data_IF_827574987417
#
_entry.id   IF_827574987417
#
_cell.length_a   1.000
_cell.length_b   1.000
_cell.length_c   1.000
_cell.angle_alpha   90.00
_cell.angle_beta   90.00
_cell.angle_gamma   90.00
#
_symmetry.space_group_name_H-M   'P 1'
#
loop_
_entity.id
_entity.type
_entity.pdbx_description
1 polymer ?
#
# COMPACT_ATOMS: atom_id res chain seq x y z
N UNK A 1 -30.17 2.58 11.73
CA UNK A 1 -28.87 3.29 11.70
C UNK A 1 -28.53 3.23 10.57
N UNK A 2 -27.75 4.49 9.86
CA UNK A 2 -26.65 4.49 8.84
C UNK A 2 -25.47 4.30 9.32
N UNK A 3 -24.93 3.30 8.96
CA UNK A 3 -23.77 2.70 9.03
C UNK A 3 -22.14 3.69 8.37
N UNK A 4 -22.82 3.83 6.91
CA UNK A 4 -21.92 4.97 6.19
C UNK A 4 -21.69 6.09 6.90
N UNK A 5 -22.69 6.70 7.59
CA UNK A 5 -22.53 8.08 8.20
C UNK A 5 -21.71 7.83 9.50
N UNK A 6 -21.79 6.50 10.27
CA UNK A 6 -21.20 5.91 11.26
C UNK A 6 -19.80 5.81 10.76
N UNK A 7 -19.43 5.30 9.48
CA UNK A 7 -17.91 5.20 9.36
C UNK A 7 -17.00 6.17 8.74
N UNK A 8 -17.98 7.09 8.80
CA UNK A 8 -17.41 8.51 8.08
C UNK A 8 -17.13 9.52 8.71
N UNK A 9 -18.16 9.41 10.28
CA UNK A 9 -17.66 10.08 11.50
C UNK A 9 -16.28 9.44 12.26
N UNK A 10 -16.53 8.03 11.64
CA UNK A 10 -15.43 7.71 12.73
C UNK A 10 -13.97 8.06 11.86
N UNK A 11 -14.19 8.22 10.83
CA UNK A 11 -12.84 8.26 9.73
C UNK A 11 -12.04 9.73 10.16
N UNK A 12 -13.06 10.78 10.75
CA UNK A 12 -13.03 12.15 10.89
C UNK A 12 -11.73 11.81 12.36
N UNK A 13 -11.66 11.07 13.07
CA UNK A 13 -11.25 10.70 14.20
C UNK A 13 -9.51 10.38 13.46
N UNK A 14 -9.38 9.24 12.96
CA UNK A 14 -8.01 8.68 12.31
C UNK A 14 -6.81 9.42 11.31
N UNK A 15 -7.46 10.98 10.74
CA UNK A 15 -6.55 11.57 9.89
C UNK A 15 -6.56 13.00 10.84
N UNK A 16 -5.38 12.98 11.65
CA UNK A 16 -4.75 14.37 12.47
C UNK A 16 -4.65 15.32 11.34
N UNK A 17 -4.98 15.23 9.94
CA UNK A 17 -5.04 16.28 9.08
C UNK A 17 -6.48 16.17 8.06
N UNK A 18 -7.24 16.43 9.15
CA UNK A 18 -9.02 15.99 9.03
C UNK A 18 -9.97 16.62 7.83
N UNK A 19 -9.74 17.66 6.81
CA UNK A 19 -10.28 18.38 5.69
C UNK A 19 -10.00 17.94 4.46
N UNK A 20 -8.70 18.15 4.44
CA UNK A 20 -7.48 18.48 3.47
C UNK A 20 -7.28 16.80 2.53
N UNK A 21 -7.22 16.22 3.37
CA UNK A 21 -6.50 15.04 2.82
C UNK A 21 -7.86 13.99 2.29
N UNK A 22 -9.25 14.35 2.74
CA UNK A 22 -10.77 13.28 2.34
C UNK A 22 -10.39 13.45 0.89
N UNK A 23 -10.68 14.78 0.51
CA UNK A 23 -11.12 15.01 -0.76
C UNK A 23 -10.29 14.10 -1.94
N UNK A 24 -8.44 14.56 -1.38
CA UNK A 24 -7.71 13.83 -2.02
C UNK A 24 -7.57 12.25 -2.55
N UNK A 25 -8.27 11.79 -1.46
CA UNK A 25 -8.11 10.02 -1.41
C UNK A 25 -9.55 9.96 -1.88
N UNK A 26 -10.90 11.01 -2.42
CA UNK A 26 -11.84 10.49 -3.09
C UNK A 26 -11.43 10.43 -4.58
N UNK A 27 -10.72 11.22 -4.82
CA UNK A 27 -10.50 11.39 -6.65
C UNK A 27 -9.42 10.05 -6.92
N UNK A 28 -8.18 9.97 -5.54
CA UNK A 28 -7.30 8.64 -5.54
C UNK A 28 -8.47 7.70 -6.11
N UNK A 29 -9.09 7.44 -5.42
CA UNK A 29 -10.21 6.18 -5.37
C UNK A 29 -10.71 6.15 -7.04
N UNK A 30 -11.24 7.32 -7.19
CA UNK A 30 -12.06 7.24 -8.74
C UNK A 30 -11.04 7.20 -10.09
N UNK A 31 -9.49 7.51 -9.66
CA UNK A 31 -8.84 7.24 -10.90
C UNK A 31 -8.61 5.80 -11.24
N UNK A 32 -8.24 5.40 -12.00
CA UNK A 32 -8.03 4.26 -12.76
C UNK A 32 -7.10 3.51 -12.36
N UNK A 33 -7.16 2.01 -12.38
CA UNK A 33 -5.85 1.61 -11.48
C UNK A 33 -4.61 1.26 -12.20
N UNK A 34 -4.97 1.74 -13.83
CA UNK A 34 -3.52 1.86 -14.51
C UNK A 34 -2.81 2.88 -13.88
N UNK A 35 -3.14 4.06 -13.76
CA UNK A 35 -2.77 5.34 -13.09
C UNK A 35 -2.43 5.67 -11.89
N UNK A 36 -2.33 4.65 -10.63
CA UNK A 36 -2.15 5.03 -9.73
C UNK A 36 -1.36 4.03 -9.03
N UNK A 37 0.12 3.53 -10.23
CA UNK A 37 0.50 2.55 -9.68
C UNK A 37 1.97 2.87 -8.55
N UNK A 38 2.05 2.61 -7.73
CA UNK A 38 3.18 3.88 -6.63
C UNK A 38 4.18 2.58 -5.96
N UNK A 39 5.42 2.68 -6.74
CA UNK A 39 6.79 1.96 -6.51
C UNK A 39 6.87 2.05 -4.74
N UNK A 40 7.09 1.83 -4.03
CA UNK A 40 7.87 1.37 -2.44
C UNK A 40 9.38 0.71 -2.70
N UNK A 41 10.05 1.96 -2.82
CA UNK A 41 11.71 1.23 -2.53
C UNK A 41 12.09 0.94 -1.48
N UNK A 42 11.57 1.30 -0.11
CA UNK A 42 11.87 0.69 1.03
C UNK A 42 10.80 -0.52 1.58
N UNK A 43 10.54 -1.26 0.28
CA UNK A 43 9.33 -2.23 0.90
C UNK A 43 9.70 -3.01 2.35
N UNK A 44 10.74 -3.06 2.63
CA UNK A 44 10.83 -3.79 4.19
C UNK A 44 10.63 -3.02 4.95
N UNK A 45 10.64 -1.98 4.69
CA UNK A 45 10.58 -1.27 6.49
C UNK A 45 8.95 -1.20 7.08
N UNK A 46 8.93 -1.33 8.53
CA UNK A 46 7.74 -1.32 8.96
C UNK A 46 6.26 -0.32 9.37
N UNK A 47 7.33 0.93 8.58
CA UNK A 47 5.88 1.90 8.20
C UNK A 47 5.63 1.64 7.22
N UNK A 48 6.43 1.54 6.05
CA UNK A 48 5.82 1.40 4.67
C UNK A 48 4.99 0.33 4.16
N UNK A 49 5.10 -0.99 4.93
CA UNK A 49 4.55 -2.32 5.00
C UNK A 49 3.09 -1.54 5.61
N UNK A 50 3.23 -0.97 6.57
CA UNK A 50 2.17 -0.47 7.63
C UNK A 50 1.04 0.54 6.81
N UNK A 51 1.94 1.57 5.98
CA UNK A 51 1.05 2.44 5.22
C UNK A 51 0.50 1.69 3.95
N UNK A 52 1.47 0.32 3.42
CA UNK A 52 0.77 -0.36 2.02
C UNK A 52 -0.57 -0.62 2.55
N UNK A 53 -0.78 -1.52 3.67
CA UNK A 53 -1.67 -1.90 4.31
C UNK A 53 -2.78 -0.87 4.06
N UNK A 54 -3.05 0.33 4.62
CA UNK A 54 -3.71 1.09 4.31
C UNK A 54 -4.40 1.32 2.82
N UNK A 55 -3.38 1.83 1.98
CA UNK A 55 -3.47 1.92 0.94
C UNK A 55 -4.51 0.35 0.09
N UNK A 56 -3.87 -0.33 -0.01
CA UNK A 56 -4.62 -1.63 0.33
C UNK A 56 -6.00 -1.66 -0.10
N UNK A 57 -6.26 -1.44 1.53
CA UNK A 57 -7.80 -1.77 2.64
C UNK A 57 -8.61 -0.91 1.85
N UNK A 58 -8.04 0.63 1.35
CA UNK A 58 -8.76 1.25 1.00
C UNK A 58 -8.94 1.84 -0.59
N UNK A 59 -8.23 1.07 -1.27
CA UNK A 59 -8.09 1.00 -2.59
C UNK A 59 -7.95 1.88 -3.38
N UNK A 60 -6.61 2.73 -2.42
CA UNK A 60 -5.90 4.25 -2.70
C UNK A 60 -5.11 3.98 -4.35
N UNK A 61 -4.70 2.95 -4.07
CA UNK A 61 -3.35 2.47 -5.12
C UNK A 61 -2.93 1.23 -5.52
N UNK A 62 -2.62 0.90 -6.53
CA UNK A 62 -1.59 -0.05 -6.69
C UNK A 62 -0.27 -0.36 -6.14
N UNK A 63 -0.19 -0.69 -5.61
CA UNK A 63 1.18 -0.61 -4.73
C UNK A 63 2.29 -1.66 -5.25
N UNK A 64 3.01 -1.25 -5.31
CA UNK A 64 4.44 -2.16 -5.88
C UNK A 64 5.82 -1.88 -4.91
N UNK A 65 5.91 -3.26 -3.85
CA UNK A 65 6.86 -3.58 -3.07
C UNK A 65 8.22 -3.66 -4.07
N UNK A 66 9.63 -3.06 -3.57
CA UNK A 66 10.72 -3.47 -3.99
C UNK A 66 11.77 -4.23 -2.74
N UNK A 67 11.66 -5.18 -2.50
CA UNK A 67 12.50 -5.79 -1.80
C UNK A 67 12.79 -7.63 -2.01
N UNK A 68 13.19 -7.97 -0.58
CA UNK A 68 13.33 -9.28 -0.97
C UNK A 68 12.35 -10.19 -0.80
N UNK A 69 10.95 -10.97 -1.37
CA UNK A 69 9.99 -12.14 -1.01
C UNK A 69 10.04 -12.69 0.15
N UNK A 70 10.89 -13.32 0.58
CA UNK A 70 11.18 -14.01 1.88
C UNK A 70 11.03 -12.86 2.98
N UNK A 71 11.97 -12.05 2.57
CA UNK A 71 12.26 -10.91 3.75
C UNK A 71 10.46 -10.41 3.98
N UNK A 72 10.13 -10.01 2.94
CA UNK A 72 8.65 -9.11 3.12
C UNK A 72 7.34 -10.33 3.66
N UNK A 73 7.13 -11.49 3.01
CA UNK A 73 6.55 -12.49 4.19
C UNK A 73 6.71 -12.76 5.45
N UNK A 74 8.22 -12.90 5.99
CA UNK A 74 8.78 -12.95 7.08
C UNK A 74 7.73 -11.26 8.16
N UNK A 75 8.24 -10.06 7.22
CA UNK A 75 7.70 -8.98 8.03
C UNK A 75 6.01 -9.01 8.44
N UNK A 76 5.50 -9.13 6.88
CA UNK A 76 4.06 -9.41 6.75
C UNK A 76 3.61 -10.05 8.00
N UNK A 77 3.95 -11.60 8.53
CA UNK A 77 3.49 -12.14 9.29
C UNK A 77 3.74 -11.44 10.63
N UNK A 78 4.88 -11.25 10.90
CA UNK A 78 5.68 -10.79 12.28
C UNK A 78 5.11 -9.09 12.63
N UNK A 79 4.33 -8.51 11.92
CA UNK A 79 3.68 -7.41 11.98
C UNK A 79 2.12 -7.51 12.15
N UNK A 80 1.60 -8.69 11.99
CA UNK A 80 0.38 -9.04 11.56
C UNK A 80 -0.25 -8.65 10.44
N UNK A 81 0.05 -8.08 9.62
CA UNK A 81 -0.34 -7.22 8.50
C UNK A 81 -1.14 -8.56 7.54
N UNK A 82 -2.09 -8.05 7.48
CA UNK A 82 -3.37 -8.88 6.18
C UNK A 82 -2.73 -9.00 4.60
N UNK A 83 -2.00 -7.99 4.05
CA UNK A 83 -1.66 -8.27 2.96
C UNK A 83 -0.73 -9.30 2.64
N UNK A 84 -0.96 -9.68 1.01
CA UNK A 84 -0.51 -11.11 0.90
C UNK A 84 0.78 -10.23 -0.32
N UNK A 85 2.25 -10.36 -0.10
CA UNK A 85 2.97 -10.19 -1.19
C UNK A 85 2.92 -10.81 -2.42
N UNK A 86 2.50 -10.75 -3.60
CA UNK A 86 2.38 -11.16 -4.61
C UNK A 86 0.44 -11.43 -5.27
N UNK A 87 0.04 -11.35 -4.14
CA UNK A 87 -1.38 -11.07 -4.44
C UNK A 87 -1.96 -9.94 -4.82
N UNK A 88 -1.89 -9.39 -3.62
CA UNK A 88 -2.55 -7.53 -3.07
C UNK A 88 -1.56 -6.84 -3.42
N UNK A 89 -0.60 -6.86 -3.57
CA UNK A 89 0.43 -5.89 -3.85
C UNK A 89 1.50 -6.70 -4.80
N UNK A 90 2.32 -6.15 -5.62
CA UNK A 90 3.37 -6.54 -6.87
C UNK A 90 4.66 -6.32 -5.79
N UNK A 91 5.54 -7.61 -5.99
CA UNK A 91 6.55 -7.82 -5.40
C UNK A 91 7.87 -7.91 -6.27
N UNK A 92 8.91 -7.17 -6.54
CA UNK A 92 9.78 -6.96 -7.07
C UNK A 92 11.43 -7.12 -6.36
N UNK A 93 11.49 -8.20 -6.98
CA UNK A 93 13.09 -8.48 -6.00
C UNK A 93 14.59 -7.86 -7.01
N UNK A 94 15.22 -6.76 -6.16
CA UNK A 94 16.27 -6.65 -7.15
C UNK A 94 17.34 -7.45 -6.82
N UNK A 95 17.90 -8.58 -6.43
CA UNK A 95 18.82 -9.19 -6.17
C UNK A 95 18.88 -10.24 -6.94
N UNK A 96 17.58 -10.50 -7.75
CA UNK A 96 17.34 -11.72 -8.51
C UNK A 96 16.74 -11.64 -10.03
N UNK A 97 17.14 -10.04 -10.42
CA UNK A 97 16.57 -9.48 -11.79
C UNK A 97 17.49 -10.37 -12.76
N UNK A 98 17.06 -11.06 -13.60
CA UNK A 98 17.25 -11.51 -14.77
C UNK A 98 17.95 -9.94 -15.53
N UNK A 99 17.42 -9.30 -15.96
CA UNK A 99 17.83 -7.99 -16.12
C UNK A 99 19.00 -7.15 -15.39
N UNK A 100 19.79 -7.80 -14.47
CA UNK A 100 20.70 -7.03 -14.02
C UNK A 100 21.92 -7.01 -14.47
N UNK A 101 21.94 -7.44 -15.92
CA UNK A 101 22.82 -7.24 -16.93
C UNK A 101 22.90 -5.98 -17.73
N UNK A 102 21.43 -5.37 -17.97
CA UNK A 102 21.08 -4.59 -19.21
C UNK A 102 21.02 -2.86 -17.89
N UNK A 103 21.63 -2.82 -17.27
CA UNK A 103 21.19 -1.56 -16.22
C UNK A 103 22.54 -0.79 -15.99
N UNK A 104 23.93 -1.88 -16.67
CA UNK A 104 25.18 -0.78 -16.62
C UNK A 104 25.47 -0.94 -18.21
#
# INVERSE_FOLDING_TARGET
>A
QDMQAYADKLQQFVYHSGTFMKPLFQIAKKAPAERKRIVYAEGEDERVLRAVQVVVDEKLATPILVGRPQVLAQRVEKFGLRIRPGIDVEVINPEFDPRYRDYW
#
